data_IF_859847953237
#
_entry.id   IF_859847953237
#
_cell.length_a   1.000
_cell.length_b   1.000
_cell.length_c   1.000
_cell.angle_alpha   90.00
_cell.angle_beta   90.00
_cell.angle_gamma   90.00
#
_symmetry.space_group_name_H-M   'P 1'
#
loop_
_entity.id
_entity.type
_entity.pdbx_description
1 polymer ?
2 non-polymer ?
3 non-polymer ?
4 water ?
#
# COMPACT_ATOMS: atom_id res chain seq x y z
N UNK A 1 -16.90 -36.40 -1.53
CA UNK A 1 -18.30 -36.18 -1.08
C UNK A 1 -18.85 -34.92 -1.77
N UNK A 2 -19.61 -34.11 -1.02
CA UNK A 2 -20.15 -32.83 -1.57
C UNK A 2 -19.04 -31.77 -1.65
N UNK A 3 -17.92 -31.93 -0.94
CA UNK A 3 -16.82 -30.91 -0.89
C UNK A 3 -16.22 -30.66 -2.28
N UNK A 4 -16.28 -31.65 -3.19
CA UNK A 4 -15.69 -31.55 -4.55
C UNK A 4 -16.38 -30.46 -5.37
N UNK A 5 -17.68 -30.27 -5.12
CA UNK A 5 -18.51 -29.33 -5.92
C UNK A 5 -18.17 -27.89 -5.53
N UNK A 6 -17.83 -27.66 -4.25
CA UNK A 6 -17.46 -26.31 -3.75
C UNK A 6 -16.21 -25.83 -4.49
N UNK A 7 -15.22 -26.73 -4.59
CA UNK A 7 -13.89 -26.40 -5.16
C UNK A 7 -14.01 -26.12 -6.65
N UNK A 8 -14.80 -26.91 -7.38
CA UNK A 8 -14.89 -26.70 -8.85
C UNK A 8 -15.55 -25.34 -9.10
N UNK A 9 -16.47 -24.92 -8.23
CA UNK A 9 -17.04 -23.55 -8.36
C UNK A 9 -15.99 -22.53 -7.92
N UNK A 10 -15.17 -22.86 -6.90
CA UNK A 10 -14.01 -21.99 -6.60
C UNK A 10 -13.17 -21.83 -7.87
N UNK A 11 -12.92 -22.94 -8.59
CA UNK A 11 -12.18 -22.86 -9.88
C UNK A 11 -12.94 -21.94 -10.84
N UNK A 12 -14.28 -22.02 -10.81
CA UNK A 12 -15.16 -21.28 -11.74
C UNK A 12 -15.13 -19.78 -11.41
N UNK A 13 -15.12 -19.42 -10.13
CA UNK A 13 -15.13 -17.99 -9.71
C UNK A 13 -13.73 -17.41 -9.95
N UNK A 14 -12.68 -18.23 -9.80
CA UNK A 14 -11.29 -17.76 -10.12
C UNK A 14 -11.27 -17.39 -11.59
N UNK A 15 -11.84 -18.23 -12.44
CA UNK A 15 -11.87 -17.96 -13.90
C UNK A 15 -12.83 -16.81 -14.16
N UNK A 16 -13.96 -16.80 -13.43
CA UNK A 16 -14.99 -15.74 -13.57
C UNK A 16 -14.32 -14.37 -13.32
N UNK A 17 -13.69 -14.21 -12.14
CA UNK A 17 -13.09 -12.93 -11.72
C UNK A 17 -11.96 -12.46 -12.64
N UNK A 18 -11.15 -13.40 -13.13
CA UNK A 18 -9.88 -13.05 -13.82
C UNK A 18 -10.18 -12.81 -15.30
N UNK A 19 -11.03 -13.63 -15.89
CA UNK A 19 -11.40 -13.41 -17.31
C UNK A 19 -11.95 -11.99 -17.43
N UNK A 20 -12.65 -11.53 -16.38
CA UNK A 20 -13.18 -10.14 -16.35
C UNK A 20 -12.02 -9.16 -16.37
N UNK A 21 -11.04 -9.40 -15.50
CA UNK A 21 -9.90 -8.46 -15.29
C UNK A 21 -9.17 -8.28 -16.63
N UNK A 22 -8.91 -9.38 -17.36
CA UNK A 22 -8.13 -9.34 -18.62
C UNK A 22 -8.86 -8.45 -19.64
N UNK A 23 -10.11 -8.79 -19.94
CA UNK A 23 -10.94 -8.01 -20.90
C UNK A 23 -11.06 -6.55 -20.41
N UNK A 24 -11.48 -6.35 -19.16
CA UNK A 24 -11.67 -4.99 -18.57
C UNK A 24 -10.46 -4.07 -18.81
N UNK A 25 -9.23 -4.60 -18.66
CA UNK A 25 -7.99 -3.79 -18.86
C UNK A 25 -7.85 -3.46 -20.34
N UNK A 26 -7.94 -4.48 -21.20
CA UNK A 26 -7.75 -4.29 -22.67
C UNK A 26 -8.99 -3.59 -23.27
N UNK A 27 -10.11 -3.54 -22.52
CA UNK A 27 -11.38 -2.96 -23.05
C UNK A 27 -11.35 -1.42 -22.92
N UNK A 28 -10.76 -0.88 -21.85
CA UNK A 28 -10.86 0.58 -21.59
C UNK A 28 -9.45 1.19 -21.49
N UNK A 29 -9.22 2.29 -22.21
CA UNK A 29 -7.93 3.04 -22.20
C UNK A 29 -7.66 3.60 -20.79
N UNK A 30 -8.70 3.88 -20.00
CA UNK A 30 -8.53 4.45 -18.64
C UNK A 30 -7.92 3.43 -17.67
N UNK A 31 -7.99 2.13 -17.99
CA UNK A 31 -7.35 1.08 -17.14
C UNK A 31 -6.08 0.56 -17.83
N UNK A 32 -5.67 1.16 -18.95
CA UNK A 32 -4.48 0.65 -19.68
C UNK A 32 -3.22 1.29 -19.12
N UNK A 33 -2.95 1.06 -17.83
CA UNK A 33 -1.77 1.63 -17.14
C UNK A 33 -0.71 0.53 -16.94
N UNK A 34 0.56 0.95 -16.79
CA UNK A 34 1.70 0.06 -16.47
C UNK A 34 1.29 -1.00 -15.44
N UNK A 35 0.83 -0.55 -14.27
CA UNK A 35 0.51 -1.44 -13.12
C UNK A 35 -0.58 -2.42 -13.52
N UNK A 36 -1.62 -1.92 -14.18
CA UNK A 36 -2.81 -2.74 -14.53
C UNK A 36 -2.40 -3.75 -15.61
N UNK A 37 -1.42 -3.40 -16.46
CA UNK A 37 -0.86 -4.37 -17.43
C UNK A 37 -0.17 -5.49 -16.66
N UNK A 38 0.60 -5.15 -15.62
CA UNK A 38 1.25 -6.19 -14.77
C UNK A 38 0.17 -6.95 -14.00
N UNK A 39 -1.00 -6.35 -13.80
CA UNK A 39 -2.09 -6.99 -13.02
C UNK A 39 -2.74 -8.11 -13.85
N UNK A 40 -2.87 -7.93 -15.17
CA UNK A 40 -3.45 -9.01 -16.02
C UNK A 40 -2.45 -10.17 -16.08
N UNK A 41 -1.14 -9.87 -16.05
CA UNK A 41 -0.07 -10.92 -16.02
C UNK A 41 -0.25 -11.75 -14.76
N UNK A 42 -0.59 -11.10 -13.65
CA UNK A 42 -0.95 -11.76 -12.36
C UNK A 42 -2.24 -12.56 -12.57
N UNK A 43 -3.20 -11.99 -13.32
CA UNK A 43 -4.52 -12.63 -13.55
C UNK A 43 -4.32 -13.90 -14.38
N UNK A 44 -3.30 -13.91 -15.23
CA UNK A 44 -3.06 -15.08 -16.14
C UNK A 44 -2.44 -16.22 -15.32
N UNK A 45 -1.57 -15.87 -14.37
CA UNK A 45 -1.00 -16.87 -13.43
C UNK A 45 -2.14 -17.48 -12.60
N UNK A 46 -3.11 -16.65 -12.19
CA UNK A 46 -4.27 -17.08 -11.35
C UNK A 46 -5.20 -17.95 -12.22
N UNK A 47 -5.20 -17.74 -13.55
CA UNK A 47 -6.07 -18.54 -14.45
C UNK A 47 -5.42 -19.90 -14.72
N UNK A 48 -4.11 -19.90 -14.96
CA UNK A 48 -3.38 -21.15 -15.29
C UNK A 48 -3.39 -22.09 -14.08
N UNK A 49 -3.35 -21.54 -12.85
CA UNK A 49 -3.49 -22.36 -11.61
C UNK A 49 -4.86 -23.03 -11.64
N UNK A 50 -5.93 -22.26 -11.92
CA UNK A 50 -7.33 -22.75 -11.87
C UNK A 50 -7.57 -23.81 -12.94
N UNK A 51 -6.94 -23.68 -14.11
CA UNK A 51 -7.19 -24.58 -15.27
C UNK A 51 -6.15 -25.71 -15.30
N UNK A 52 -4.85 -25.40 -15.24
CA UNK A 52 -3.80 -26.43 -15.45
C UNK A 52 -3.57 -27.26 -14.19
N UNK A 53 -3.86 -26.74 -12.98
CA UNK A 53 -3.26 -27.32 -11.74
C UNK A 53 -4.36 -27.73 -10.75
N UNK A 54 -5.29 -26.83 -10.48
CA UNK A 54 -6.24 -27.00 -9.35
C UNK A 54 -7.12 -28.23 -9.58
N UNK A 55 -7.55 -28.53 -10.83
CA UNK A 55 -8.23 -29.79 -11.12
C UNK A 55 -7.55 -31.05 -10.56
N UNK A 56 -6.23 -31.19 -10.74
CA UNK A 56 -5.49 -32.33 -10.18
C UNK A 56 -5.48 -32.28 -8.64
N UNK A 57 -5.49 -31.07 -8.06
CA UNK A 57 -5.50 -30.94 -6.59
C UNK A 57 -6.85 -31.41 -6.05
N UNK A 58 -7.93 -31.13 -6.79
CA UNK A 58 -9.29 -31.57 -6.33
C UNK A 58 -9.36 -33.11 -6.47
N UNK A 59 -8.86 -33.69 -7.57
CA UNK A 59 -8.91 -35.17 -7.74
C UNK A 59 -8.19 -35.78 -6.54
N UNK A 60 -7.10 -35.14 -6.11
CA UNK A 60 -6.23 -35.63 -5.02
C UNK A 60 -7.02 -35.63 -3.71
N UNK A 61 -7.96 -34.68 -3.57
CA UNK A 61 -8.90 -34.65 -2.41
C UNK A 61 -9.96 -35.74 -2.61
N UNK A 62 -10.54 -35.83 -3.82
CA UNK A 62 -11.63 -36.81 -4.14
C UNK A 62 -11.06 -38.22 -3.96
N UNK A 63 -10.11 -38.62 -4.81
CA UNK A 63 -9.44 -39.96 -4.76
C UNK A 63 -8.68 -40.18 -3.44
N UNK A 64 -7.86 -39.23 -2.97
CA UNK A 64 -7.13 -39.38 -1.69
C UNK A 64 -5.69 -39.84 -1.85
N UNK A 65 -5.26 -40.12 -3.08
CA UNK A 65 -3.80 -40.35 -3.36
C UNK A 65 -3.57 -40.13 -4.86
N UNK A 66 -2.32 -40.14 -5.34
CA UNK A 66 -2.05 -39.70 -6.74
C UNK A 66 -2.70 -40.66 -7.76
N UNK A 67 -2.40 -41.95 -7.79
CA UNK A 67 -3.17 -42.84 -8.73
C UNK A 67 -3.03 -42.42 -10.21
N UNK A 68 -1.85 -41.89 -10.61
CA UNK A 68 -1.45 -41.47 -11.99
C UNK A 68 0.07 -41.63 -12.16
N UNK A 69 0.63 -41.32 -13.34
CA UNK A 69 2.07 -41.65 -13.58
C UNK A 69 2.96 -40.76 -12.71
N UNK A 70 4.18 -41.19 -12.40
CA UNK A 70 5.19 -40.34 -11.70
C UNK A 70 5.41 -39.05 -12.49
N UNK A 71 5.59 -39.15 -13.81
CA UNK A 71 5.98 -37.94 -14.58
C UNK A 71 4.81 -36.95 -14.60
N UNK A 72 3.58 -37.46 -14.60
CA UNK A 72 2.35 -36.64 -14.53
C UNK A 72 2.44 -35.83 -13.21
N UNK A 73 2.80 -36.48 -12.12
CA UNK A 73 2.92 -35.76 -10.83
C UNK A 73 4.04 -34.72 -10.96
N UNK A 74 5.20 -35.08 -11.51
CA UNK A 74 6.31 -34.11 -11.74
C UNK A 74 5.80 -32.90 -12.51
N UNK A 75 5.15 -33.13 -13.65
CA UNK A 75 4.54 -32.04 -14.46
C UNK A 75 3.58 -31.25 -13.58
N UNK A 76 2.75 -31.96 -12.81
CA UNK A 76 1.66 -31.28 -12.06
C UNK A 76 2.30 -30.41 -10.97
N UNK A 77 3.38 -30.89 -10.35
CA UNK A 77 4.08 -30.17 -9.24
C UNK A 77 4.89 -29.02 -9.84
N UNK A 78 5.64 -29.30 -10.91
CA UNK A 78 6.43 -28.27 -11.61
C UNK A 78 5.50 -27.11 -11.98
N UNK A 79 4.40 -27.40 -12.68
CA UNK A 79 3.47 -26.33 -13.15
C UNK A 79 2.79 -25.65 -11.97
N UNK A 80 2.42 -26.40 -10.93
CA UNK A 80 1.79 -25.79 -9.72
C UNK A 80 2.78 -24.77 -9.11
N UNK A 81 4.02 -25.19 -8.90
CA UNK A 81 5.07 -24.28 -8.35
C UNK A 81 5.28 -23.12 -9.34
N UNK A 82 5.24 -23.39 -10.64
CA UNK A 82 5.61 -22.35 -11.63
C UNK A 82 4.58 -21.22 -11.58
N UNK A 83 3.29 -21.53 -11.50
CA UNK A 83 2.22 -20.50 -11.58
C UNK A 83 2.09 -19.75 -10.24
N UNK A 84 2.48 -20.38 -9.15
CA UNK A 84 2.41 -19.66 -7.86
C UNK A 84 3.60 -18.70 -7.80
N UNK A 85 4.72 -19.09 -8.42
CA UNK A 85 5.95 -18.25 -8.44
C UNK A 85 5.70 -17.04 -9.35
N UNK A 86 5.01 -17.25 -10.47
CA UNK A 86 4.58 -16.13 -11.35
C UNK A 86 3.71 -15.14 -10.58
N UNK A 87 2.78 -15.67 -9.77
CA UNK A 87 1.94 -14.86 -8.84
C UNK A 87 2.81 -13.93 -7.97
N UNK A 88 3.86 -14.49 -7.34
CA UNK A 88 4.79 -13.77 -6.45
C UNK A 88 5.69 -12.79 -7.25
N UNK A 89 6.29 -13.26 -8.34
CA UNK A 89 7.17 -12.43 -9.18
C UNK A 89 6.38 -11.31 -9.83
N UNK A 90 5.05 -11.47 -9.99
CA UNK A 90 4.18 -10.40 -10.55
C UNK A 90 3.93 -9.32 -9.50
N UNK A 91 3.65 -9.72 -8.26
CA UNK A 91 3.58 -8.79 -7.10
C UNK A 91 4.89 -8.00 -6.98
N UNK A 92 6.02 -8.67 -7.18
CA UNK A 92 7.34 -8.00 -7.09
C UNK A 92 7.45 -6.91 -8.16
N UNK A 93 7.05 -7.23 -9.38
CA UNK A 93 7.14 -6.24 -10.46
C UNK A 93 6.09 -5.16 -10.21
N UNK A 94 4.95 -5.53 -9.61
CA UNK A 94 3.88 -4.52 -9.33
C UNK A 94 4.42 -3.51 -8.31
N UNK A 95 5.12 -4.02 -7.30
CA UNK A 95 5.63 -3.11 -6.25
C UNK A 95 6.68 -2.21 -6.89
N UNK A 96 7.54 -2.80 -7.72
CA UNK A 96 8.62 -2.01 -8.36
C UNK A 96 8.00 -0.95 -9.25
N UNK A 97 6.95 -1.30 -10.00
CA UNK A 97 6.25 -0.33 -10.87
C UNK A 97 5.57 0.74 -9.98
N UNK A 98 5.20 0.37 -8.77
CA UNK A 98 4.67 1.38 -7.81
C UNK A 98 5.82 2.27 -7.30
N UNK A 99 7.01 1.69 -7.08
CA UNK A 99 8.15 2.52 -6.64
C UNK A 99 8.42 3.55 -7.74
N UNK A 100 8.51 3.11 -8.99
CA UNK A 100 8.93 4.04 -10.07
C UNK A 100 7.92 5.18 -10.12
N UNK A 101 6.62 4.87 -10.00
CA UNK A 101 5.55 5.86 -10.27
C UNK A 101 5.61 6.98 -9.22
N UNK A 102 5.86 6.62 -7.97
CA UNK A 102 5.93 7.63 -6.87
C UNK A 102 7.31 8.30 -6.81
N UNK A 103 8.38 7.61 -7.22
CA UNK A 103 9.77 8.08 -6.98
C UNK A 103 10.45 8.61 -8.24
N UNK A 104 9.83 8.46 -9.43
CA UNK A 104 10.50 8.90 -10.69
C UNK A 104 9.56 9.79 -11.49
N UNK A 105 10.10 10.70 -12.34
CA UNK A 105 9.26 11.54 -13.21
C UNK A 105 8.47 10.77 -14.27
N UNK A 110 7.33 9.43 -21.10
CA UNK A 110 6.93 8.15 -20.46
C UNK A 110 5.67 7.63 -21.14
N UNK A 111 5.69 7.49 -22.48
CA UNK A 111 4.52 7.06 -23.32
C UNK A 111 4.80 5.67 -23.90
N UNK A 112 5.45 5.58 -25.08
CA UNK A 112 5.92 4.29 -25.66
C UNK A 112 6.94 3.62 -24.72
N UNK A 113 7.70 4.40 -23.94
CA UNK A 113 8.79 3.91 -23.03
C UNK A 113 8.22 3.03 -21.91
N UNK A 114 7.05 3.41 -21.38
CA UNK A 114 6.31 2.60 -20.37
C UNK A 114 5.93 1.23 -20.93
N UNK A 115 5.34 1.17 -22.14
CA UNK A 115 4.93 -0.10 -22.79
C UNK A 115 6.17 -0.97 -23.00
N UNK A 116 7.26 -0.38 -23.48
CA UNK A 116 8.51 -1.14 -23.70
C UNK A 116 9.10 -1.58 -22.36
N UNK A 117 8.80 -0.88 -21.27
CA UNK A 117 9.41 -1.26 -19.97
C UNK A 117 8.60 -2.38 -19.35
N UNK A 118 7.32 -2.12 -19.07
CA UNK A 118 6.36 -3.11 -18.50
C UNK A 118 6.54 -4.44 -19.21
N UNK A 119 6.61 -4.40 -20.55
CA UNK A 119 6.89 -5.59 -21.41
C UNK A 119 8.13 -6.31 -20.86
N UNK A 120 9.22 -5.57 -20.68
CA UNK A 120 10.48 -6.20 -20.20
C UNK A 120 10.20 -6.83 -18.84
N UNK A 121 9.48 -6.14 -17.95
CA UNK A 121 9.20 -6.71 -16.62
C UNK A 121 8.42 -8.03 -16.79
N UNK A 122 7.26 -8.00 -17.46
CA UNK A 122 6.42 -9.22 -17.68
C UNK A 122 7.30 -10.36 -18.22
N UNK A 123 8.13 -10.07 -19.22
CA UNK A 123 9.07 -11.09 -19.77
C UNK A 123 9.95 -11.67 -18.66
N UNK A 124 10.43 -10.83 -17.74
CA UNK A 124 11.29 -11.34 -16.64
C UNK A 124 10.43 -12.24 -15.76
N UNK A 125 9.20 -11.85 -15.48
CA UNK A 125 8.36 -12.56 -14.48
C UNK A 125 8.20 -14.01 -14.92
N UNK A 126 7.88 -14.24 -16.18
CA UNK A 126 7.48 -15.60 -16.63
C UNK A 126 8.73 -16.44 -16.91
N UNK A 127 9.73 -15.83 -17.56
CA UNK A 127 10.97 -16.58 -17.93
C UNK A 127 11.58 -17.08 -16.63
N UNK A 128 11.68 -16.20 -15.65
CA UNK A 128 12.35 -16.54 -14.38
C UNK A 128 11.47 -17.57 -13.67
N UNK A 129 10.16 -17.38 -13.72
CA UNK A 129 9.20 -18.34 -13.09
C UNK A 129 9.50 -19.73 -13.66
N UNK A 130 9.69 -19.80 -14.98
CA UNK A 130 9.94 -21.06 -15.71
C UNK A 130 11.28 -21.67 -15.28
N UNK A 131 12.33 -20.85 -15.39
CA UNK A 131 13.73 -21.30 -15.13
C UNK A 131 13.84 -21.76 -13.68
N UNK A 132 13.09 -21.14 -12.76
CA UNK A 132 13.01 -21.59 -11.34
C UNK A 132 12.34 -22.97 -11.27
N UNK A 133 11.37 -23.26 -12.15
CA UNK A 133 10.54 -24.48 -12.07
C UNK A 133 11.21 -25.67 -12.77
N UNK A 134 12.20 -25.41 -13.63
CA UNK A 134 12.73 -26.51 -14.50
C UNK A 134 13.41 -27.57 -13.65
N UNK A 135 14.15 -27.20 -12.58
CA UNK A 135 14.73 -28.19 -11.68
C UNK A 135 13.75 -29.29 -11.20
N UNK A 136 12.49 -28.92 -10.96
CA UNK A 136 11.49 -29.88 -10.40
C UNK A 136 11.24 -31.01 -11.41
N UNK A 137 11.35 -30.72 -12.71
CA UNK A 137 11.18 -31.78 -13.74
C UNK A 137 12.43 -32.67 -13.81
N UNK A 138 13.59 -32.21 -13.33
CA UNK A 138 14.83 -32.99 -13.49
C UNK A 138 15.37 -33.40 -12.11
N UNK A 139 14.46 -33.56 -11.15
CA UNK A 139 14.75 -34.09 -9.79
C UNK A 139 15.76 -33.29 -8.98
N UNK A 140 15.73 -31.95 -9.03
CA UNK A 140 16.61 -31.09 -8.18
C UNK A 140 18.02 -31.71 -8.11
N UNK A 141 18.66 -31.81 -9.29
CA UNK A 141 20.01 -32.41 -9.47
C UNK A 141 20.15 -33.65 -8.57
N UNK A 142 19.16 -34.55 -8.61
CA UNK A 142 19.18 -35.86 -7.90
C UNK A 142 18.69 -36.94 -8.88
N UNK A 143 19.60 -37.62 -9.57
CA UNK A 143 19.24 -38.64 -10.58
C UNK A 143 18.72 -39.92 -9.90
N UNK A 144 18.18 -40.89 -10.66
CA UNK A 144 17.26 -41.93 -10.12
C UNK A 144 16.19 -41.22 -9.28
N UNK A 145 15.35 -40.43 -9.95
CA UNK A 145 14.24 -39.72 -9.27
C UNK A 145 13.37 -40.77 -8.58
N UNK A 146 12.84 -41.70 -9.38
CA UNK A 146 12.06 -42.89 -8.95
C UNK A 146 10.86 -42.47 -8.10
N UNK A 147 10.43 -41.21 -8.16
CA UNK A 147 9.35 -40.72 -7.29
C UNK A 147 9.00 -39.30 -7.69
N UNK A 148 7.72 -38.94 -7.52
CA UNK A 148 7.25 -37.55 -7.74
C UNK A 148 8.17 -36.62 -6.96
N UNK A 149 8.52 -35.48 -7.56
CA UNK A 149 9.55 -34.57 -6.97
C UNK A 149 9.07 -34.08 -5.59
N UNK A 150 7.76 -34.14 -5.31
CA UNK A 150 7.19 -33.74 -3.98
C UNK A 150 7.91 -34.51 -2.85
N UNK A 151 8.38 -35.73 -3.13
CA UNK A 151 8.92 -36.65 -2.12
C UNK A 151 10.37 -36.31 -1.79
N UNK A 152 11.04 -35.52 -2.65
CA UNK A 152 12.44 -35.09 -2.40
C UNK A 152 12.45 -34.21 -1.16
N UNK A 153 13.35 -34.45 -0.18
CA UNK A 153 13.41 -33.62 1.03
C UNK A 153 13.68 -32.14 0.69
N UNK A 154 14.50 -31.91 -0.35
CA UNK A 154 14.93 -30.55 -0.76
C UNK A 154 13.75 -29.77 -1.38
N UNK A 155 12.67 -30.47 -1.75
CA UNK A 155 11.63 -29.80 -2.57
C UNK A 155 11.05 -28.60 -1.81
N UNK A 156 10.57 -28.86 -0.60
CA UNK A 156 9.98 -27.82 0.29
C UNK A 156 11.02 -26.74 0.57
N UNK A 157 12.30 -27.11 0.71
CA UNK A 157 13.39 -26.12 0.99
C UNK A 157 13.64 -25.28 -0.26
N UNK A 158 13.72 -25.90 -1.43
CA UNK A 158 13.94 -25.15 -2.70
C UNK A 158 12.74 -24.24 -3.00
N UNK A 159 11.54 -24.82 -3.02
CA UNK A 159 10.30 -24.10 -3.43
C UNK A 159 9.98 -22.96 -2.45
N UNK A 160 10.31 -23.14 -1.17
CA UNK A 160 9.95 -22.13 -0.15
C UNK A 160 10.87 -20.91 -0.32
N UNK A 161 12.18 -21.15 -0.32
CA UNK A 161 13.19 -20.05 -0.45
C UNK A 161 13.04 -19.38 -1.82
N UNK A 162 13.25 -20.16 -2.88
CA UNK A 162 13.44 -19.59 -4.23
C UNK A 162 12.16 -18.92 -4.72
N UNK A 163 10.99 -19.44 -4.34
CA UNK A 163 9.70 -19.04 -4.96
C UNK A 163 8.84 -18.21 -4.00
N UNK A 164 9.20 -18.11 -2.72
CA UNK A 164 8.31 -17.38 -1.78
C UNK A 164 9.09 -16.38 -0.94
N UNK A 165 9.90 -16.87 0.00
CA UNK A 165 10.55 -16.01 1.03
C UNK A 165 11.41 -14.91 0.34
N UNK A 166 12.15 -15.28 -0.70
CA UNK A 166 13.16 -14.36 -1.30
C UNK A 166 12.43 -13.29 -2.12
N UNK A 167 11.42 -13.65 -2.94
CA UNK A 167 10.58 -12.65 -3.58
C UNK A 167 9.77 -11.87 -2.52
N UNK A 168 9.45 -12.51 -1.40
CA UNK A 168 8.68 -11.84 -0.32
C UNK A 168 9.53 -10.74 0.30
N UNK A 169 10.80 -11.03 0.64
CA UNK A 169 11.69 -10.04 1.29
C UNK A 169 11.84 -8.84 0.37
N UNK A 170 12.17 -9.08 -0.91
CA UNK A 170 12.44 -8.00 -1.91
C UNK A 170 11.20 -7.11 -2.05
N UNK A 171 10.06 -7.73 -2.39
CA UNK A 171 8.80 -6.94 -2.51
C UNK A 171 8.51 -6.15 -1.23
N UNK A 172 8.70 -6.76 -0.05
CA UNK A 172 8.54 -6.04 1.24
C UNK A 172 9.57 -4.90 1.33
N UNK A 173 10.81 -5.11 0.91
CA UNK A 173 11.79 -4.01 1.00
C UNK A 173 11.34 -2.85 0.10
N UNK A 174 10.81 -3.14 -1.10
CA UNK A 174 10.34 -2.06 -2.00
C UNK A 174 9.24 -1.26 -1.30
N UNK A 175 8.25 -1.97 -0.73
CA UNK A 175 7.04 -1.32 -0.16
C UNK A 175 7.46 -0.41 0.99
N UNK A 176 8.41 -0.89 1.80
CA UNK A 176 9.00 -0.02 2.85
C UNK A 176 9.52 1.27 2.18
N UNK A 177 10.33 1.15 1.11
CA UNK A 177 10.94 2.33 0.43
C UNK A 177 9.80 3.22 -0.08
N UNK A 178 8.77 2.61 -0.67
CA UNK A 178 7.58 3.38 -1.15
C UNK A 178 6.97 4.13 0.04
N UNK A 179 6.72 3.44 1.15
CA UNK A 179 6.16 4.11 2.34
C UNK A 179 7.03 5.32 2.72
N UNK A 180 8.36 5.15 2.76
CA UNK A 180 9.30 6.24 3.12
C UNK A 180 9.13 7.41 2.16
N UNK A 181 8.99 7.12 0.86
CA UNK A 181 8.93 8.18 -0.20
C UNK A 181 7.66 9.00 0.00
N UNK A 182 6.53 8.31 0.10
CA UNK A 182 5.20 8.93 0.32
C UNK A 182 5.22 9.73 1.63
N UNK A 183 5.93 9.21 2.65
CA UNK A 183 6.02 9.88 3.98
C UNK A 183 6.79 11.20 3.83
N UNK A 184 7.88 11.22 3.05
CA UNK A 184 8.64 12.49 2.86
C UNK A 184 7.75 13.50 2.11
N UNK A 185 7.06 13.06 1.05
CA UNK A 185 6.19 13.97 0.27
C UNK A 185 5.04 14.45 1.15
N UNK A 186 4.43 13.57 1.94
CA UNK A 186 3.26 14.00 2.77
C UNK A 186 3.73 15.11 3.69
N UNK A 187 4.92 14.98 4.28
CA UNK A 187 5.47 16.02 5.19
C UNK A 187 5.91 17.22 4.36
N UNK A 188 6.20 17.01 3.09
CA UNK A 188 6.71 18.08 2.21
C UNK A 188 5.53 19.01 1.88
N UNK A 189 4.41 18.30 1.52
CA UNK A 189 3.17 19.06 1.17
C UNK A 189 2.64 19.80 2.39
N UNK A 190 2.84 19.30 3.62
CA UNK A 190 2.28 20.02 4.79
C UNK A 190 3.00 21.35 4.89
N UNK A 191 4.33 21.31 5.00
CA UNK A 191 5.20 22.50 5.07
C UNK A 191 4.82 23.45 3.93
N UNK A 192 4.65 22.92 2.73
CA UNK A 192 4.33 23.73 1.53
C UNK A 192 2.95 24.39 1.72
N UNK A 193 2.04 23.69 2.40
CA UNK A 193 0.66 24.19 2.65
C UNK A 193 0.74 25.41 3.57
N UNK A 194 1.53 25.32 4.64
CA UNK A 194 1.54 26.37 5.67
C UNK A 194 2.49 27.48 5.26
N UNK A 195 3.42 27.18 4.34
CA UNK A 195 4.25 28.24 3.71
C UNK A 195 3.31 29.16 2.93
N UNK A 196 2.28 28.60 2.32
CA UNK A 196 1.32 29.40 1.51
C UNK A 196 0.43 30.24 2.43
N UNK A 197 0.00 29.69 3.58
CA UNK A 197 -1.02 30.32 4.46
C UNK A 197 -0.35 31.25 5.49
N UNK A 198 0.55 30.71 6.31
CA UNK A 198 1.25 31.46 7.37
C UNK A 198 2.32 32.37 6.72
N UNK A 199 3.02 31.87 5.70
CA UNK A 199 4.20 32.58 5.16
C UNK A 199 5.51 32.09 5.79
N UNK A 200 6.55 31.90 4.98
CA UNK A 200 7.89 31.44 5.45
C UNK A 200 8.77 32.66 5.72
N UNK A 201 9.29 32.73 6.94
CA UNK A 201 10.21 33.81 7.37
C UNK A 201 11.56 33.17 7.72
N UNK A 202 12.66 33.78 7.24
CA UNK A 202 14.03 33.23 7.43
C UNK A 202 14.91 34.20 8.25
N UNK A 203 14.35 35.35 8.64
CA UNK A 203 14.98 36.28 9.63
C UNK A 203 14.12 36.30 10.89
N UNK A 204 14.73 36.28 12.08
CA UNK A 204 13.92 36.28 13.34
C UNK A 204 13.01 37.51 13.35
N UNK A 205 11.78 37.36 13.84
CA UNK A 205 10.76 38.43 13.72
C UNK A 205 9.85 38.37 14.95
N UNK A 206 9.34 39.53 15.39
CA UNK A 206 8.34 39.56 16.49
C UNK A 206 7.01 39.03 15.91
N UNK A 207 6.37 38.08 16.59
CA UNK A 207 5.08 37.49 16.13
C UNK A 207 3.92 38.40 16.55
N UNK A 208 2.68 38.01 16.24
CA UNK A 208 1.45 38.78 16.57
C UNK A 208 1.47 39.19 18.05
N UNK A 209 1.84 38.25 18.92
CA UNK A 209 1.67 38.36 20.40
C UNK A 209 3.01 38.74 21.05
N UNK A 210 3.97 39.19 20.23
CA UNK A 210 5.14 39.93 20.75
C UNK A 210 6.42 39.11 20.80
N UNK A 211 6.33 37.81 21.06
CA UNK A 211 7.55 36.95 21.22
C UNK A 211 8.23 36.74 19.87
N UNK A 212 9.55 36.59 19.90
CA UNK A 212 10.38 36.41 18.68
C UNK A 212 10.21 34.98 18.18
N UNK A 213 9.89 34.83 16.89
CA UNK A 213 9.69 33.52 16.24
C UNK A 213 10.54 33.46 14.96
N UNK A 214 10.58 32.31 14.30
CA UNK A 214 11.21 32.19 12.94
C UNK A 214 10.55 31.05 12.15
N UNK A 215 10.67 31.10 10.82
CA UNK A 215 10.14 30.04 9.94
C UNK A 215 8.63 30.13 9.86
N UNK A 216 7.94 29.08 10.31
CA UNK A 216 6.45 29.05 10.28
C UNK A 216 5.96 28.88 11.72
N UNK A 217 5.80 30.02 12.42
CA UNK A 217 5.21 30.07 13.77
C UNK A 217 5.96 29.17 14.74
N UNK A 218 7.29 29.32 14.76
CA UNK A 218 8.16 28.62 15.75
C UNK A 218 8.78 29.65 16.70
N UNK A 219 8.15 29.84 17.86
CA UNK A 219 8.63 30.76 18.93
C UNK A 219 9.96 30.24 19.45
N UNK A 220 11.03 31.04 19.37
CA UNK A 220 12.33 30.69 19.99
C UNK A 220 12.21 30.77 21.54
N UNK A 221 11.55 31.82 22.04
CA UNK A 221 11.46 32.09 23.50
C UNK A 221 10.31 33.06 23.79
N UNK A 222 9.47 32.70 24.77
CA UNK A 222 8.40 33.60 25.28
C UNK A 222 9.04 34.88 25.81
N UNK A 223 10.15 34.72 26.57
CA UNK A 223 10.91 35.87 27.12
C UNK A 223 11.54 36.66 25.97
N UNK A 224 11.28 37.98 25.87
CA UNK A 224 11.92 38.81 24.86
C UNK A 224 13.29 39.35 25.30
N UNK A 225 14.35 38.72 24.79
CA UNK A 225 15.73 39.29 24.77
C UNK A 225 16.39 38.84 23.45
N UNK A 226 16.68 39.77 22.54
CA UNK A 226 17.11 39.44 21.14
C UNK A 226 18.30 38.46 21.17
N UNK A 227 19.39 38.80 21.88
CA UNK A 227 20.58 37.89 22.00
C UNK A 227 20.15 36.57 22.66
N UNK A 228 19.25 36.62 23.66
CA UNK A 228 18.70 35.40 24.29
C UNK A 228 17.77 34.66 23.32
N UNK A 229 17.07 35.39 22.45
CA UNK A 229 16.16 34.80 21.44
C UNK A 229 16.99 34.08 20.38
N UNK A 230 18.09 34.69 19.95
CA UNK A 230 19.09 34.00 19.10
C UNK A 230 19.50 32.72 19.83
N UNK A 231 19.74 32.82 21.14
CA UNK A 231 20.26 31.72 21.98
C UNK A 231 19.50 30.41 21.72
N UNK A 232 18.18 30.41 21.87
CA UNK A 232 17.34 29.18 21.69
C UNK A 232 17.46 28.66 20.26
N UNK A 233 17.44 29.55 19.26
CA UNK A 233 17.61 29.22 17.81
C UNK A 233 18.94 28.46 17.61
N UNK A 234 20.04 28.98 18.17
CA UNK A 234 21.40 28.38 18.09
C UNK A 234 21.38 26.91 18.56
N UNK A 235 20.68 26.64 19.67
CA UNK A 235 20.47 25.24 20.14
C UNK A 235 19.83 24.42 19.01
N UNK A 236 18.83 24.99 18.33
CA UNK A 236 18.09 24.27 17.27
C UNK A 236 19.01 23.96 16.09
N UNK A 237 19.62 25.00 15.49
CA UNK A 237 20.38 24.85 14.21
C UNK A 237 21.72 24.16 14.47
N UNK A 238 22.46 24.55 15.51
CA UNK A 238 23.84 24.08 15.78
C UNK A 238 24.89 25.05 15.25
N UNK A 239 24.58 25.75 14.15
CA UNK A 239 25.47 26.81 13.59
C UNK A 239 25.12 28.12 14.28
N UNK A 240 25.93 29.16 14.10
CA UNK A 240 25.49 30.47 14.64
C UNK A 240 24.31 30.95 13.82
N UNK A 241 23.11 30.88 14.38
CA UNK A 241 21.91 31.37 13.68
C UNK A 241 22.23 32.73 13.08
N UNK A 242 22.86 33.59 13.89
CA UNK A 242 23.03 35.03 13.52
C UNK A 242 21.68 35.56 13.03
N UNK A 243 20.58 34.98 13.50
CA UNK A 243 19.20 35.32 13.10
C UNK A 243 18.89 35.03 11.63
N UNK A 244 19.69 34.16 11.00
CA UNK A 244 19.55 33.82 9.55
C UNK A 244 19.40 32.30 9.44
N UNK A 245 18.33 31.85 8.75
CA UNK A 245 18.00 30.40 8.56
C UNK A 245 17.77 30.14 7.05
N UNK A 246 17.97 28.90 6.61
CA UNK A 246 17.66 28.46 5.21
C UNK A 246 16.22 27.98 5.14
N UNK A 247 15.61 27.90 3.94
CA UNK A 247 14.26 27.29 3.81
C UNK A 247 14.32 25.91 4.46
N UNK A 248 15.32 25.13 4.07
CA UNK A 248 15.52 23.73 4.54
C UNK A 248 15.49 23.69 6.07
N UNK A 249 16.34 24.49 6.72
CA UNK A 249 16.46 24.50 8.20
C UNK A 249 15.11 24.79 8.84
N UNK A 250 14.35 25.74 8.27
CA UNK A 250 13.00 26.11 8.74
C UNK A 250 12.07 24.89 8.65
N UNK A 251 12.12 24.18 7.53
CA UNK A 251 11.30 22.97 7.33
C UNK A 251 11.69 21.93 8.39
N UNK A 252 12.98 21.66 8.55
CA UNK A 252 13.44 20.73 9.63
C UNK A 252 12.81 21.23 10.94
N UNK A 253 12.87 22.54 11.19
CA UNK A 253 12.26 23.14 12.41
C UNK A 253 10.74 22.95 12.36
N UNK A 254 10.17 22.98 11.14
CA UNK A 254 8.69 22.95 10.98
C UNK A 254 8.15 21.55 11.33
N UNK A 255 8.83 20.51 10.84
CA UNK A 255 8.35 19.12 11.07
C UNK A 255 8.35 18.80 12.56
N UNK A 256 9.25 19.41 13.32
CA UNK A 256 9.25 19.31 14.81
C UNK A 256 7.96 19.96 15.34
N UNK A 257 7.61 21.16 14.85
CA UNK A 257 6.39 21.90 15.30
C UNK A 257 5.16 21.03 15.04
N UNK A 258 5.12 20.37 13.87
CA UNK A 258 3.98 19.48 13.46
C UNK A 258 3.87 18.31 14.44
N UNK A 259 4.99 17.63 14.71
CA UNK A 259 5.02 16.43 15.58
C UNK A 259 4.53 16.81 16.99
N UNK A 260 4.97 17.96 17.49
CA UNK A 260 4.51 18.45 18.81
C UNK A 260 3.02 18.73 18.73
N UNK A 261 2.56 19.38 17.65
CA UNK A 261 1.14 19.77 17.45
C UNK A 261 0.26 18.51 17.48
N UNK A 262 0.78 17.41 16.95
CA UNK A 262 0.00 16.15 16.76
C UNK A 262 -0.15 15.45 18.10
N UNK A 263 0.91 15.40 18.90
CA UNK A 263 0.84 14.64 20.18
C UNK A 263 -0.25 15.30 21.03
N UNK A 264 -0.29 16.64 20.99
CA UNK A 264 -1.27 17.43 21.76
C UNK A 264 -2.68 17.17 21.25
N UNK A 265 -2.81 16.97 19.93
CA UNK A 265 -4.14 16.67 19.32
C UNK A 265 -4.66 15.36 19.92
N UNK A 266 -3.81 14.33 19.95
CA UNK A 266 -4.20 13.00 20.50
C UNK A 266 -4.38 13.09 22.03
N UNK A 267 -3.54 13.92 22.68
CA UNK A 267 -3.66 14.18 24.14
C UNK A 267 -4.89 15.06 24.40
N UNK A 268 -5.53 15.59 23.35
CA UNK A 268 -6.76 16.42 23.49
C UNK A 268 -7.98 15.52 23.25
N UNK A 269 -8.85 15.38 24.25
CA UNK A 269 -10.02 14.46 24.15
C UNK A 269 -11.01 15.00 23.09
N UNK A 270 -11.05 16.32 22.87
CA UNK A 270 -12.00 16.91 21.89
C UNK A 270 -11.51 16.67 20.45
N UNK A 271 -10.20 16.47 20.25
CA UNK A 271 -9.63 16.38 18.89
C UNK A 271 -9.03 15.00 18.62
N UNK A 272 -8.80 14.17 19.64
CA UNK A 272 -8.21 12.82 19.43
C UNK A 272 -9.09 12.05 18.44
N UNK A 273 -10.40 11.87 18.71
CA UNK A 273 -11.24 11.01 17.89
C UNK A 273 -11.37 11.49 16.44
N UNK A 274 -11.60 12.79 16.27
CA UNK A 274 -11.85 13.38 14.93
C UNK A 274 -10.55 13.30 14.13
N UNK A 275 -9.39 13.50 14.78
CA UNK A 275 -8.09 13.40 14.06
C UNK A 275 -7.91 11.95 13.59
N UNK A 276 -8.14 11.00 14.50
CA UNK A 276 -8.01 9.54 14.21
C UNK A 276 -8.97 9.21 13.06
N UNK A 277 -10.13 9.88 13.01
CA UNK A 277 -11.19 9.53 12.02
C UNK A 277 -10.81 9.99 10.61
N UNK A 278 -10.02 11.05 10.49
CA UNK A 278 -9.79 11.72 9.17
C UNK A 278 -8.68 11.00 8.41
N UNK A 279 -8.63 11.24 7.10
CA UNK A 279 -7.55 10.72 6.23
C UNK A 279 -6.33 11.66 6.30
N UNK A 280 -5.23 11.26 5.67
CA UNK A 280 -3.90 11.92 5.77
C UNK A 280 -4.03 13.38 5.38
N UNK A 281 -4.57 13.65 4.19
CA UNK A 281 -4.63 15.04 3.61
C UNK A 281 -5.59 15.87 4.47
N UNK A 282 -6.75 15.33 4.80
CA UNK A 282 -7.72 16.05 5.65
C UNK A 282 -7.10 16.31 7.02
N UNK A 283 -6.14 15.49 7.42
CA UNK A 283 -5.48 15.70 8.74
C UNK A 283 -4.57 16.91 8.63
N UNK A 284 -4.02 17.17 7.44
CA UNK A 284 -3.07 18.30 7.23
C UNK A 284 -3.84 19.61 7.35
N UNK A 285 -5.08 19.65 6.85
CA UNK A 285 -6.00 20.79 7.05
C UNK A 285 -6.24 21.01 8.55
N UNK A 286 -6.50 19.94 9.30
CA UNK A 286 -6.81 20.07 10.76
C UNK A 286 -5.56 20.54 11.49
N UNK A 287 -4.38 20.15 11.01
CA UNK A 287 -3.09 20.64 11.56
C UNK A 287 -2.99 22.15 11.28
N UNK A 288 -3.33 22.55 10.05
CA UNK A 288 -3.30 23.97 9.61
C UNK A 288 -4.13 24.79 10.61
N UNK A 289 -5.33 24.34 10.95
CA UNK A 289 -6.18 25.06 11.94
C UNK A 289 -5.42 25.17 13.29
N UNK A 290 -4.89 24.08 13.82
CA UNK A 290 -4.27 24.14 15.19
C UNK A 290 -3.08 25.10 15.14
N UNK A 291 -2.42 25.21 13.98
CA UNK A 291 -1.24 26.12 13.82
C UNK A 291 -1.74 27.57 13.87
N UNK A 292 -2.90 27.80 13.25
CA UNK A 292 -3.48 29.17 13.16
C UNK A 292 -4.09 29.60 14.49
N UNK A 293 -4.85 28.73 15.14
CA UNK A 293 -5.65 29.17 16.31
C UNK A 293 -5.37 28.35 17.57
N UNK A 294 -4.57 27.28 17.49
CA UNK A 294 -4.32 26.48 18.71
C UNK A 294 -5.32 25.36 18.83
N UNK A 295 -4.92 24.31 19.54
CA UNK A 295 -5.79 23.11 19.67
C UNK A 295 -7.03 23.52 20.48
N UNK A 296 -6.87 24.34 21.53
CA UNK A 296 -8.03 24.80 22.33
C UNK A 296 -8.98 25.59 21.43
N UNK A 297 -8.41 26.41 20.54
CA UNK A 297 -9.18 27.23 19.58
C UNK A 297 -9.84 26.39 18.49
N UNK A 298 -9.11 25.44 17.93
CA UNK A 298 -9.61 24.47 16.91
C UNK A 298 -10.60 23.52 17.59
N UNK A 299 -10.42 23.31 18.90
CA UNK A 299 -11.24 22.34 19.64
C UNK A 299 -12.66 22.90 19.75
N UNK A 300 -12.83 24.19 19.41
CA UNK A 300 -14.15 24.80 19.30
C UNK A 300 -14.80 24.37 17.99
N UNK A 301 -16.04 24.77 17.75
CA UNK A 301 -16.83 24.20 16.61
C UNK A 301 -16.62 22.67 16.59
N UNK A 302 -16.89 22.09 17.76
CA UNK A 302 -17.18 20.65 18.00
C UNK A 302 -18.33 20.22 17.09
N UNK A 303 -19.33 21.09 17.00
CA UNK A 303 -20.51 21.01 16.09
C UNK A 303 -20.01 20.75 14.65
N UNK A 304 -19.01 21.52 14.21
CA UNK A 304 -18.42 21.36 12.85
C UNK A 304 -17.54 20.11 12.84
N UNK A 305 -16.86 19.84 13.96
CA UNK A 305 -15.87 18.74 14.08
C UNK A 305 -16.58 17.39 13.97
N UNK A 306 -17.77 17.27 14.56
CA UNK A 306 -18.56 16.00 14.48
C UNK A 306 -18.78 15.64 13.02
N UNK A 307 -19.13 16.63 12.17
CA UNK A 307 -19.41 16.42 10.73
C UNK A 307 -18.21 15.77 10.01
N UNK A 308 -16.98 16.24 10.26
CA UNK A 308 -15.74 15.70 9.63
C UNK A 308 -15.54 14.24 10.06
N UNK A 309 -15.86 13.96 11.32
CA UNK A 309 -15.81 12.57 11.84
C UNK A 309 -16.93 11.74 11.17
N UNK A 310 -18.13 12.30 11.01
CA UNK A 310 -19.29 11.59 10.37
C UNK A 310 -19.10 11.50 8.85
N UNK A 311 -17.94 11.91 8.32
CA UNK A 311 -17.61 11.86 6.87
C UNK A 311 -18.52 12.80 6.07
N UNK A 312 -19.29 13.65 6.77
CA UNK A 312 -20.15 14.69 6.12
C UNK A 312 -19.23 15.81 5.62
N UNK A 313 -18.55 15.57 4.48
CA UNK A 313 -17.54 16.51 3.92
C UNK A 313 -18.22 17.80 3.47
N UNK A 314 -19.31 17.68 2.71
CA UNK A 314 -20.03 18.86 2.16
C UNK A 314 -20.61 19.69 3.32
N UNK A 315 -21.18 19.04 4.34
CA UNK A 315 -21.90 19.75 5.44
C UNK A 315 -20.93 20.41 6.42
N UNK A 316 -19.75 19.84 6.64
CA UNK A 316 -18.69 20.45 7.49
C UNK A 316 -18.19 21.73 6.82
N UNK A 317 -18.11 21.73 5.48
CA UNK A 317 -17.61 22.89 4.71
C UNK A 317 -18.65 24.03 4.75
N UNK A 318 -19.95 23.69 4.76
CA UNK A 318 -21.05 24.69 4.80
C UNK A 318 -20.99 25.35 6.18
N UNK A 319 -20.85 24.55 7.24
CA UNK A 319 -20.84 25.03 8.65
C UNK A 319 -19.53 25.77 8.93
N UNK A 320 -18.40 25.38 8.33
CA UNK A 320 -17.10 26.03 8.67
C UNK A 320 -17.11 27.46 8.13
N UNK A 321 -17.71 27.66 6.96
CA UNK A 321 -17.71 28.99 6.30
C UNK A 321 -18.46 30.02 7.14
N UNK A 322 -19.34 29.58 8.05
CA UNK A 322 -20.25 30.48 8.84
C UNK A 322 -19.45 31.22 9.91
N UNK A 323 -18.24 30.75 10.21
CA UNK A 323 -17.46 31.16 11.41
C UNK A 323 -16.87 32.56 11.28
N UNK A 324 -16.39 33.05 12.42
CA UNK A 324 -15.53 34.26 12.56
C UNK A 324 -14.16 33.97 11.97
N UNK A 325 -13.71 32.72 12.11
CA UNK A 325 -12.43 32.26 11.52
C UNK A 325 -12.44 32.59 10.02
N UNK A 326 -13.57 32.39 9.33
CA UNK A 326 -13.71 32.76 7.90
C UNK A 326 -13.56 34.27 7.76
N UNK A 327 -14.24 35.04 8.62
CA UNK A 327 -14.28 36.54 8.53
C UNK A 327 -12.86 37.12 8.63
N UNK A 328 -12.04 36.60 9.56
CA UNK A 328 -10.67 37.13 9.82
C UNK A 328 -9.73 36.77 8.67
N UNK A 329 -9.71 35.51 8.22
CA UNK A 329 -8.79 34.99 7.17
C UNK A 329 -9.56 34.20 6.12
N UNK A 330 -10.43 34.87 5.32
CA UNK A 330 -11.35 34.17 4.42
C UNK A 330 -10.60 33.33 3.37
N UNK A 331 -9.62 33.91 2.68
CA UNK A 331 -8.81 33.19 1.64
C UNK A 331 -8.24 31.90 2.24
N UNK A 332 -7.55 32.00 3.38
CA UNK A 332 -6.94 30.83 4.10
C UNK A 332 -8.03 29.87 4.56
N UNK A 333 -9.09 30.36 5.19
CA UNK A 333 -10.22 29.49 5.58
C UNK A 333 -10.76 28.72 4.37
N UNK A 334 -11.12 29.42 3.29
CA UNK A 334 -11.69 28.79 2.05
C UNK A 334 -10.73 27.71 1.56
N UNK A 335 -9.43 28.03 1.49
CA UNK A 335 -8.40 27.07 1.01
C UNK A 335 -8.43 25.79 1.86
N UNK A 336 -8.41 25.96 3.18
CA UNK A 336 -8.36 24.83 4.13
C UNK A 336 -9.66 24.03 4.03
N UNK A 337 -10.80 24.72 3.98
CA UNK A 337 -12.17 24.09 3.96
C UNK A 337 -12.32 23.23 2.70
N UNK A 338 -11.76 23.69 1.58
CA UNK A 338 -11.71 22.87 0.33
C UNK A 338 -10.94 21.59 0.64
N UNK A 339 -9.74 21.70 1.22
CA UNK A 339 -8.92 20.52 1.57
C UNK A 339 -9.73 19.57 2.49
N UNK A 340 -10.57 20.11 3.38
CA UNK A 340 -11.51 19.31 4.23
C UNK A 340 -12.58 18.65 3.35
N UNK A 341 -13.13 19.39 2.39
CA UNK A 341 -14.17 18.80 1.50
C UNK A 341 -13.49 17.94 0.43
N UNK A 342 -12.60 18.54 -0.38
CA UNK A 342 -11.90 17.86 -1.52
C UNK A 342 -11.06 16.69 -0.98
N UNK A 343 -10.36 16.88 0.14
CA UNK A 343 -9.46 15.85 0.70
C UNK A 343 -8.21 15.67 -0.15
N UNK A 344 -7.88 16.71 -0.91
CA UNK A 344 -6.79 16.73 -1.93
C UNK A 344 -6.02 18.06 -1.79
N UNK A 345 -4.87 18.16 -2.44
CA UNK A 345 -4.05 19.40 -2.38
C UNK A 345 -4.35 20.34 -3.56
N UNK A 346 -5.58 20.30 -4.11
CA UNK A 346 -5.86 21.08 -5.33
C UNK A 346 -5.86 22.57 -4.99
N UNK A 347 -6.43 22.90 -3.83
CA UNK A 347 -6.46 24.27 -3.27
C UNK A 347 -5.06 24.94 -3.29
N UNK A 348 -4.00 24.19 -2.98
CA UNK A 348 -2.59 24.68 -2.87
C UNK A 348 -1.77 24.23 -4.09
N UNK A 353 -1.04 13.00 -7.37
CA UNK A 353 -2.24 12.73 -6.52
C UNK A 353 -2.75 11.30 -6.79
N UNK A 354 -2.94 10.97 -8.08
CA UNK A 354 -3.60 9.73 -8.59
C UNK A 354 -2.99 8.46 -7.98
N UNK A 355 -1.65 8.42 -7.86
CA UNK A 355 -0.91 7.15 -7.72
C UNK A 355 -0.92 6.70 -6.25
N UNK A 356 -1.12 7.60 -5.28
CA UNK A 356 -1.10 7.18 -3.84
C UNK A 356 -2.27 6.21 -3.58
N UNK A 357 -3.46 6.49 -4.14
CA UNK A 357 -4.65 5.59 -3.98
C UNK A 357 -4.34 4.27 -4.69
N UNK A 358 -3.78 4.33 -5.91
CA UNK A 358 -3.50 3.13 -6.72
C UNK A 358 -2.43 2.27 -6.04
N UNK A 359 -1.42 2.90 -5.43
CA UNK A 359 -0.32 2.18 -4.75
C UNK A 359 -0.83 1.56 -3.45
N UNK A 360 -1.93 2.09 -2.90
CA UNK A 360 -2.51 1.49 -1.68
C UNK A 360 -3.16 0.14 -2.06
N UNK A 361 -3.72 0.06 -3.27
CA UNK A 361 -4.35 -1.22 -3.71
C UNK A 361 -3.25 -2.26 -3.94
N UNK A 362 -2.12 -1.86 -4.54
CA UNK A 362 -1.01 -2.78 -4.88
C UNK A 362 -0.53 -3.52 -3.63
N UNK A 363 -0.22 -2.75 -2.58
CA UNK A 363 0.24 -3.29 -1.29
C UNK A 363 -0.86 -4.20 -0.71
N UNK A 364 -2.13 -3.82 -0.93
CA UNK A 364 -3.29 -4.52 -0.30
C UNK A 364 -3.39 -5.94 -0.87
N UNK A 365 -3.21 -6.11 -2.17
CA UNK A 365 -3.20 -7.47 -2.79
C UNK A 365 -1.94 -8.21 -2.34
N UNK A 366 -0.80 -7.52 -2.30
CA UNK A 366 0.50 -8.12 -1.91
C UNK A 366 0.43 -8.57 -0.44
N UNK A 367 -0.48 -7.97 0.33
CA UNK A 367 -0.63 -8.29 1.75
C UNK A 367 -1.55 -9.47 1.94
N UNK A 368 -2.71 -9.45 1.28
CA UNK A 368 -3.66 -10.58 1.42
C UNK A 368 -3.02 -11.79 0.74
N UNK A 369 -2.23 -11.55 -0.31
CA UNK A 369 -1.48 -12.67 -0.91
C UNK A 369 -0.72 -13.36 0.21
N UNK A 370 0.08 -12.58 0.92
CA UNK A 370 1.01 -13.12 1.97
C UNK A 370 0.17 -13.81 3.06
N UNK A 371 -0.92 -13.20 3.52
CA UNK A 371 -1.67 -13.81 4.66
C UNK A 371 -2.34 -15.08 4.15
N UNK A 372 -2.72 -15.14 2.87
CA UNK A 372 -3.40 -16.34 2.30
C UNK A 372 -2.41 -17.52 2.26
N UNK A 373 -1.17 -17.29 1.83
CA UNK A 373 -0.17 -18.39 1.73
C UNK A 373 0.69 -18.49 3.00
N UNK A 374 0.56 -17.54 3.95
CA UNK A 374 1.57 -17.50 5.05
C UNK A 374 1.46 -18.77 5.89
N UNK A 375 0.25 -19.21 6.30
CA UNK A 375 0.16 -20.40 7.14
C UNK A 375 0.72 -21.64 6.43
N UNK A 376 0.57 -21.75 5.10
CA UNK A 376 1.07 -22.90 4.33
C UNK A 376 2.59 -23.03 4.52
N UNK A 377 3.34 -21.95 4.32
CA UNK A 377 4.81 -22.03 4.58
C UNK A 377 5.15 -22.00 6.07
N UNK A 378 4.21 -21.59 6.93
CA UNK A 378 4.41 -21.72 8.40
C UNK A 378 4.45 -23.22 8.71
N UNK A 379 3.37 -23.95 8.41
CA UNK A 379 3.29 -25.39 8.69
C UNK A 379 4.55 -26.11 8.19
N UNK A 380 5.03 -25.77 7.00
CA UNK A 380 6.22 -26.45 6.39
C UNK A 380 7.44 -26.21 7.27
N UNK A 381 7.56 -25.02 7.90
CA UNK A 381 8.63 -24.71 8.89
C UNK A 381 8.54 -25.70 10.06
N UNK A 382 7.33 -25.92 10.57
CA UNK A 382 7.10 -26.75 11.79
C UNK A 382 7.62 -28.17 11.52
N UNK A 383 7.31 -28.74 10.36
CA UNK A 383 7.79 -30.11 10.04
C UNK A 383 9.32 -30.08 9.98
N UNK A 384 9.91 -29.03 9.40
CA UNK A 384 11.40 -28.84 9.27
C UNK A 384 11.98 -28.50 10.66
N UNK A 385 11.14 -27.99 11.58
CA UNK A 385 11.51 -27.76 13.01
C UNK A 385 11.19 -29.01 13.85
N UNK A 386 10.81 -30.10 13.18
CA UNK A 386 10.52 -31.43 13.78
C UNK A 386 9.46 -31.30 14.88
N UNK A 387 8.47 -30.42 14.69
CA UNK A 387 7.37 -30.18 15.68
C UNK A 387 6.36 -31.33 15.56
N UNK A 388 5.44 -31.47 16.54
CA UNK A 388 4.45 -32.58 16.59
C UNK A 388 3.75 -32.69 15.23
N UNK A 389 3.77 -33.88 14.60
CA UNK A 389 3.38 -34.07 13.17
C UNK A 389 2.06 -33.36 12.88
N UNK A 390 2.09 -32.33 12.02
CA UNK A 390 0.94 -31.40 11.77
C UNK A 390 -0.19 -32.19 11.11
N UNK A 391 -1.43 -32.15 11.65
CA UNK A 391 -2.55 -32.89 11.08
C UNK A 391 -2.75 -32.55 9.62
N UNK A 392 -2.92 -33.57 8.73
CA UNK A 392 -3.10 -33.33 7.30
C UNK A 392 -4.44 -32.61 7.02
N UNK A 393 -5.48 -32.93 7.82
CA UNK A 393 -6.82 -32.27 7.74
C UNK A 393 -6.62 -30.75 7.66
N UNK A 394 -5.70 -30.18 8.46
CA UNK A 394 -5.36 -28.72 8.40
C UNK A 394 -4.47 -28.43 7.20
N UNK A 395 -3.41 -29.22 7.03
CA UNK A 395 -2.42 -29.04 5.93
C UNK A 395 -3.13 -28.84 4.57
N UNK A 396 -4.29 -29.49 4.35
CA UNK A 396 -5.05 -29.36 3.08
C UNK A 396 -5.79 -28.02 3.06
N UNK A 397 -6.36 -27.65 4.20
CA UNK A 397 -7.10 -26.36 4.28
C UNK A 397 -6.18 -25.21 3.87
N UNK A 398 -4.93 -25.19 4.38
CA UNK A 398 -3.93 -24.12 4.13
C UNK A 398 -3.56 -24.06 2.64
N UNK A 399 -3.48 -25.21 1.97
CA UNK A 399 -3.24 -25.25 0.51
C UNK A 399 -4.34 -24.46 -0.19
N UNK A 400 -5.60 -24.72 0.16
CA UNK A 400 -6.77 -24.10 -0.52
C UNK A 400 -6.82 -22.62 -0.14
N UNK A 401 -6.46 -22.30 1.10
CA UNK A 401 -6.41 -20.87 1.52
C UNK A 401 -5.46 -20.14 0.57
N UNK A 402 -4.32 -20.76 0.25
CA UNK A 402 -3.37 -20.19 -0.73
C UNK A 402 -4.01 -20.06 -2.10
N UNK A 403 -4.79 -21.07 -2.49
CA UNK A 403 -5.39 -21.10 -3.84
C UNK A 403 -6.62 -20.19 -3.90
N UNK A 404 -7.20 -19.89 -2.72
CA UNK A 404 -8.37 -18.99 -2.59
C UNK A 404 -7.92 -17.59 -3.04
N UNK A 405 -6.65 -17.24 -2.79
CA UNK A 405 -6.11 -15.91 -3.14
C UNK A 405 -6.34 -15.62 -4.64
N UNK A 406 -6.47 -16.65 -5.48
CA UNK A 406 -6.66 -16.39 -6.93
C UNK A 406 -8.03 -15.74 -7.17
N UNK A 407 -9.03 -16.05 -6.34
CA UNK A 407 -10.42 -15.56 -6.49
C UNK A 407 -10.60 -14.22 -5.78
N UNK A 408 -9.80 -13.95 -4.74
CA UNK A 408 -9.99 -12.71 -3.93
C UNK A 408 -9.47 -11.48 -4.70
N UNK A 409 -8.50 -11.66 -5.62
CA UNK A 409 -7.77 -10.50 -6.19
C UNK A 409 -8.71 -9.66 -7.07
N UNK A 410 -9.47 -10.25 -8.03
CA UNK A 410 -10.43 -9.46 -8.81
C UNK A 410 -11.52 -8.83 -7.94
N UNK A 411 -11.86 -9.46 -6.80
CA UNK A 411 -12.79 -8.86 -5.79
C UNK A 411 -12.14 -7.59 -5.23
N UNK A 412 -10.84 -7.61 -4.98
CA UNK A 412 -10.13 -6.45 -4.39
C UNK A 412 -10.03 -5.36 -5.43
N UNK A 413 -9.81 -5.71 -6.69
CA UNK A 413 -9.73 -4.69 -7.77
C UNK A 413 -11.02 -3.87 -7.79
N UNK A 414 -12.18 -4.52 -7.97
CA UNK A 414 -13.49 -3.81 -8.03
C UNK A 414 -13.83 -3.14 -6.68
N UNK A 415 -13.33 -3.68 -5.56
CA UNK A 415 -13.70 -3.14 -4.23
C UNK A 415 -13.09 -1.76 -4.06
N UNK A 416 -11.76 -1.65 -4.15
CA UNK A 416 -10.98 -0.44 -3.78
C UNK A 416 -10.65 0.37 -5.04
N UNK A 417 -11.38 0.13 -6.13
CA UNK A 417 -11.14 0.93 -7.36
C UNK A 417 -12.46 1.09 -8.12
N UNK A 418 -12.79 2.35 -8.47
CA UNK A 418 -14.03 2.70 -9.21
C UNK A 418 -13.91 2.29 -10.69
N UNK A 419 -12.71 2.37 -11.28
CA UNK A 419 -12.55 2.16 -12.75
C UNK A 419 -12.74 0.68 -13.09
N UNK A 420 -12.10 -0.24 -12.36
CA UNK A 420 -12.35 -1.70 -12.55
C UNK A 420 -13.83 -1.98 -12.31
N UNK A 421 -14.39 -1.33 -11.28
CA UNK A 421 -15.81 -1.51 -10.85
C UNK A 421 -16.73 -1.18 -12.04
N UNK A 422 -16.52 -0.04 -12.69
CA UNK A 422 -17.37 0.42 -13.82
C UNK A 422 -17.11 -0.47 -15.05
N UNK A 423 -15.87 -0.86 -15.29
CA UNK A 423 -15.52 -1.72 -16.45
C UNK A 423 -16.18 -3.10 -16.29
N UNK A 424 -16.32 -3.55 -15.04
CA UNK A 424 -16.92 -4.88 -14.69
C UNK A 424 -18.41 -4.85 -15.03
N UNK A 425 -19.14 -3.86 -14.51
CA UNK A 425 -20.62 -3.77 -14.66
C UNK A 425 -21.00 -3.61 -16.13
N UNK A 426 -20.11 -3.01 -16.96
CA UNK A 426 -20.40 -2.78 -18.40
C UNK A 426 -20.44 -4.13 -19.12
N UNK A 427 -19.56 -5.05 -18.75
CA UNK A 427 -19.46 -6.36 -19.45
C UNK A 427 -20.74 -7.17 -19.16
N UNK A 428 -21.16 -7.23 -17.89
CA UNK A 428 -22.30 -8.08 -17.44
C UNK A 428 -23.62 -7.59 -18.04
N UNK A 429 -23.85 -6.27 -18.05
CA UNK A 429 -25.12 -5.64 -18.50
C UNK A 429 -24.94 -5.08 -19.92
X LIG B 1 2.50 -25.04 -2.74
X LIG B 1 1.66 -25.39 -3.97
X LIG B 1 2.83 -20.81 -2.93
X LIG B 1 2.92 -19.44 -2.90
X LIG B 1 3.98 -18.85 -3.53
X LIG B 1 4.92 -19.65 -4.18
X LIG B 1 4.83 -21.02 -4.21
X LIG B 1 3.77 -21.61 -3.58
X LIG B 1 3.67 -22.99 -3.57
X LIG B 1 2.60 -23.56 -2.63
X LIG B 1 0.32 -27.30 -3.43
X LIG B 1 0.00 -28.74 -3.79
X LIG B 1 1.18 -29.49 -3.29
X LIG B 1 2.48 -29.01 -3.90
X LIG B 1 2.69 -27.60 -3.61
X LIG B 1 1.07 -30.84 -3.60
X LIG B 1 0.64 -31.78 -2.68
X LIG B 1 0.55 -33.13 -3.05
X LIG B 1 0.89 -33.53 -4.34
X LIG B 1 1.33 -32.58 -5.25
X LIG B 1 1.42 -31.26 -4.90
X LIG B 1 4.07 -17.39 -3.51
X LIG B 1 1.54 -26.83 -4.10
X LIG B 1 4.44 -23.72 -4.20
X LIG B 1 1.18 -29.34 -1.87
X LIG B 1 0.80 -35.14 -4.87
X LIG C 1 16.28 2.62 -13.37
X LIG C 1 16.68 1.72 -12.59
X LIG C 1 17.04 3.28 -14.12
X LIG C 1 14.79 2.95 -13.39
X LIG C 1 13.88 1.99 -12.65
X LIG C 1 13.94 2.17 -11.14
X LIG C 1 13.23 1.09 -10.33
X LIG C 1 13.91 0.74 -9.02
X LIG C 1 13.01 0.17 -7.94
X LIG C 1 13.74 -0.25 -6.69
X LIG C 1 12.84 -0.33 -5.50
X LIG C 1 13.17 -0.43 -4.23
X LIG C 1 14.49 -0.76 -3.64
X LIG C 1 14.47 -2.02 -2.84
X LIG C 1 14.54 -3.28 -3.68
X LIG C 1 15.91 -3.85 -3.76
X LIG C 1 16.25 -4.83 -2.65
X LIG C 1 17.50 -5.67 -2.92
X LIG C 1 17.97 -6.50 -1.75
X LIG C 1 19.48 -6.59 -1.64
X LIG D 1 13.67 0.66 -19.90
X LIG D 1 13.79 1.65 -19.13
X LIG D 1 13.18 0.74 -21.03
X LIG D 1 14.12 -0.70 -19.39
X LIG D 1 13.71 -0.97 -17.98
X LIG D 1 13.66 -2.45 -17.64
X LIG D 1 13.10 -2.72 -16.26
X LIG D 1 13.05 -4.18 -15.90
X LIG D 1 12.78 -4.46 -14.43
X LIG D 1 12.37 -5.88 -14.14
X LIG D 1 12.32 -6.15 -12.67
X LIG D 1 11.41 -6.77 -11.95
X LIG D 1 10.23 -7.59 -12.35
X LIG D 1 10.36 -9.05 -12.00
X LIG D 1 10.59 -9.39 -10.54
X LIG D 1 12.04 -9.61 -10.20
X LIG D 1 12.29 -9.77 -8.72
X LIG D 1 13.47 -10.65 -8.38
X LIG D 1 13.23 -11.53 -7.17
X LIG D 1 13.74 -12.95 -7.31
X LIG E 1 18.81 1.32 -18.94
X LIG E 1 18.83 0.51 -19.90
X LIG E 1 18.60 2.57 -19.07
X LIG E 1 19.07 0.77 -17.56
X LIG E 1 18.07 -0.24 -17.08
X LIG E 1 18.29 -0.62 -15.63
X LIG E 1 17.06 -1.03 -14.88
X LIG E 1 17.22 -0.94 -13.39
X LIG E 1 16.29 -1.84 -12.58
X LIG E 1 16.90 -2.35 -11.31
X LIG E 1 16.54 -3.78 -10.99
X LIG E 1 15.70 -4.17 -10.08
X LIG E 1 15.31 -3.41 -8.85
X LIG E 1 14.73 -4.25 -7.76
X LIG E 1 15.04 -5.74 -7.89
X LIG E 1 16.37 -6.14 -7.34
X LIG E 1 16.93 -7.38 -7.96
X LIG E 1 17.73 -8.24 -7.02
X LIG E 1 16.97 -8.69 -5.80
X LIG E 1 17.52 -9.96 -5.20
X LIG F 1 1.01 4.04 2.36
X LIG F 1 -0.12 3.75 2.79
X LIG F 1 1.71 4.94 2.85
X LIG F 1 1.56 3.23 1.19
X LIG F 1 1.70 1.77 1.48
X LIG F 1 3.14 1.29 1.37
X LIG F 1 3.34 -0.13 1.81
X LIG F 1 3.75 -0.32 3.28
X LIG F 1 4.60 -1.56 3.59
X LIG F 1 3.85 -2.84 3.97
X LIG F 1 2.68 -3.24 3.08
X LIG F 1 2.26 -4.46 2.72
X LIG F 1 3.00 -5.76 2.78
X LIG F 1 3.76 -6.07 1.52
X LIG F 1 4.37 -7.45 1.49
X LIG F 1 4.84 -7.89 0.12
X LIG F 1 5.06 -9.40 0.00
X LIG F 1 5.16 -9.93 -1.41
X LIG F 1 4.86 -11.41 -1.54
X LIG F 1 4.92 -11.95 -2.95
#
# INVERSE_FOLDING_TARGET
NYYATLLTLLIAVIVFGNVLVCMAVSREKALQTTTNYLIVSLAVADLLVATLVMPWVVYLEVVGEWKFSRIHCDIFVTLDVMMCTASALNLCAISIDRYTAVAMPMLYNTRYSSKRRVTVMISIVWVLSFTISCPLLFGLNNADQNECIIANPAFVVYSSIVSFYVPFIVTLLVYIKIYIVLRRRRKRNIFEMLRIDEGLRLKIYKDTEGYYTIGIGHLLTKSPSLNAAKSELDKAIGRNTNGVITKDEAEKLFNQDVDAAVRGILRNAKLKPVYDSLDAVRRAALINMVFQMGETGVAGFTNSLRMLQQKRWDEAAVNLAKSRWYNQTPNRAKRVITTFRTGTWDAYKLSQQKEKKATQMAAIVAGVFIICWLPFFITHILNIHCDCNIPPVLYSAFTWLGYVNSAVNPIIYTTFNIEFRKAFLKILHC
GMJ C10 C11 C01 C02 C03 C04 C05 C06 C07 C09 C13 C14 C15 C16 C17 C18 C19 C20 C21 C22 C23 F26 N12 O08 O25 CL1
OLA C1 O1 O2 C2 C3 C4 C5 C6 C7 C8 C9 C10 C11 C12 C13 C14 C15 C16 C17 C18
OLA C1 O1 O2 C2 C3 C4 C5 C6 C7 C8 C9 C10 C11 C12 C13 C14 C15 C16 C17 C18
OLA C1 O1 O2 C2 C3 C4 C5 C6 C7 C8 C9 C10 C11 C12 C13 C14 C15 C16 C17 C18
OLA C1 O1 O2 C2 C3 C4 C5 C6 C7 C8 C9 C10 C11 C12 C13 C14 C15 C16 C17 C18
#
